data_IF_605328855871
#
_entry.id   IF_605328855871
#
_cell.length_a   1.000
_cell.length_b   1.000
_cell.length_c   1.000
_cell.angle_alpha   90.00
_cell.angle_beta   90.00
_cell.angle_gamma   90.00
#
_symmetry.space_group_name_H-M   'P 1'
#
loop_
_entity.id
_entity.type
_entity.pdbx_description
1 polymer ?
#
# COMPACT_ATOMS: atom_id res chain seq x y z
N UNK A 1 41.30 -0.64 0.65
CA UNK A 1 39.54 0.00 1.14
C UNK A 1 38.77 -0.72 0.75
N UNK A 2 38.79 -2.06 0.94
CA UNK A 2 37.15 -2.85 0.56
C UNK A 2 37.02 -4.01 1.60
N UNK A 3 35.97 -3.42 2.56
CA UNK A 3 35.01 -3.91 3.43
C UNK A 3 33.67 -4.04 3.69
N UNK A 4 32.79 -4.78 3.69
CA UNK A 4 31.52 -4.84 4.21
C UNK A 4 30.61 -4.83 2.74
N UNK A 5 30.70 -6.00 2.23
CA UNK A 5 29.43 -6.86 1.66
C UNK A 5 29.76 -8.09 1.25
N UNK A 6 30.32 -9.27 2.31
CA UNK A 6 30.73 -10.67 2.16
C UNK A 6 30.91 -11.60 3.33
N UNK A 7 29.50 -11.38 3.99
CA UNK A 7 29.68 -11.98 5.35
C UNK A 7 28.36 -13.45 5.11
N UNK A 8 27.34 -13.01 4.36
CA UNK A 8 26.25 -14.34 4.29
C UNK A 8 25.99 -15.19 3.48
N UNK A 9 27.09 -15.68 2.67
CA UNK A 9 27.42 -16.18 1.42
C UNK A 9 28.30 -18.23 1.86
N UNK A 10 29.52 -17.35 2.95
CA UNK A 10 30.54 -18.26 2.89
C UNK A 10 30.31 -19.34 4.06
N UNK A 11 29.06 -19.60 4.98
CA UNK A 11 28.91 -20.38 5.85
C UNK A 11 28.05 -21.61 5.47
N UNK A 12 27.54 -21.55 3.98
CA UNK A 12 26.81 -22.33 3.00
C UNK A 12 27.91 -23.26 2.40
N UNK A 13 29.16 -22.04 2.43
CA UNK A 13 30.34 -23.20 2.25
C UNK A 13 31.18 -24.28 2.47
N UNK A 14 30.92 -23.87 4.03
CA UNK A 14 31.80 -24.60 5.05
C UNK A 14 31.43 -26.40 5.17
N UNK A 15 30.33 -26.20 4.84
CA UNK A 15 29.73 -27.98 5.18
C UNK A 15 29.72 -28.64 3.49
N UNK A 16 30.72 -28.07 2.72
CA UNK A 16 31.21 -29.35 1.14
C UNK A 16 32.79 -29.42 1.06
N UNK A 17 33.27 -29.55 2.61
CA UNK A 17 34.53 -29.91 2.54
C UNK A 17 34.72 -31.77 2.48
N UNK A 18 33.84 -32.22 1.91
CA UNK A 18 34.03 -33.99 1.90
C UNK A 18 33.78 -34.43 0.19
N UNK A 19 33.66 -33.50 -0.51
CA UNK A 19 33.74 -33.90 -1.92
C UNK A 19 34.48 -33.17 -3.06
N UNK A 20 35.78 -32.97 -2.54
CA UNK A 20 36.87 -32.74 -3.39
C UNK A 20 37.88 -32.90 -4.33
N UNK A 21 36.37 -33.91 -5.13
CA UNK A 21 37.64 -34.56 -6.25
C UNK A 21 36.85 -34.73 -7.33
N UNK A 22 35.54 -34.55 -7.26
CA UNK A 22 34.62 -34.99 -8.84
C UNK A 22 33.94 -33.67 -9.29
N UNK A 23 34.46 -32.23 -9.22
CA UNK A 23 34.06 -31.16 -10.01
C UNK A 23 35.23 -30.05 -10.45
N UNK A 24 35.89 -30.66 -11.16
CA UNK A 24 37.23 -29.25 -11.87
C UNK A 24 36.93 -28.48 -13.04
N UNK A 25 35.21 -28.89 -13.38
CA UNK A 25 34.87 -28.24 -14.59
C UNK A 25 33.78 -27.33 -14.46
N UNK A 26 33.28 -26.86 -13.23
CA UNK A 26 32.05 -26.02 -13.09
C UNK A 26 32.09 -24.52 -12.30
N UNK A 27 33.00 -24.44 -12.26
CA UNK A 27 33.58 -23.03 -11.19
C UNK A 27 32.66 -21.71 -12.39
N UNK A 28 33.04 -22.11 -13.45
CA UNK A 28 32.44 -20.68 -14.39
C UNK A 28 30.90 -20.49 -14.74
N UNK A 29 30.09 -22.15 -14.42
CA UNK A 29 29.03 -22.50 -14.70
C UNK A 29 28.54 -22.17 -13.36
N UNK A 30 28.89 -22.41 -12.28
CA UNK A 30 28.00 -22.22 -11.17
C UNK A 30 28.02 -20.38 -10.97
N UNK A 31 28.75 -19.29 -11.27
CA UNK A 31 28.81 -18.42 -11.10
C UNK A 31 28.05 -17.24 -12.18
N UNK A 32 27.68 -17.82 -13.56
CA UNK A 32 27.06 -17.65 -14.29
C UNK A 32 25.33 -18.07 -14.02
N UNK A 33 25.28 -18.86 -13.23
CA UNK A 33 24.17 -19.73 -12.99
C UNK A 33 23.75 -18.77 -11.96
N UNK A 34 24.57 -19.04 -11.20
CA UNK A 34 23.84 -17.50 -10.12
C UNK A 34 23.75 -15.89 -10.25
N UNK A 35 24.26 -15.75 -10.94
CA UNK A 35 24.06 -13.95 -11.89
C UNK A 35 23.28 -14.25 -12.86
N UNK A 36 22.66 -15.08 -13.07
CA UNK A 36 21.34 -15.40 -14.33
C UNK A 36 20.12 -15.37 -13.26
N UNK A 37 20.81 -16.08 -12.10
CA UNK A 37 18.99 -16.61 -11.60
C UNK A 37 19.08 -15.21 -10.46
N UNK A 38 20.19 -14.53 -10.17
CA UNK A 38 19.68 -12.95 -9.36
C UNK A 38 19.28 -11.94 -10.11
N UNK A 39 19.82 -12.16 -11.50
CA UNK A 39 19.03 -10.86 -12.57
C UNK A 39 18.10 -11.24 -12.77
N UNK A 40 17.57 -12.48 -13.28
CA UNK A 40 16.06 -12.92 -13.27
C UNK A 40 14.99 -12.96 -12.38
N UNK A 41 15.44 -12.80 -10.90
CA UNK A 41 14.90 -12.37 -10.05
C UNK A 41 14.72 -11.06 -9.33
N UNK A 42 15.56 -10.02 -9.93
CA UNK A 42 15.53 -8.49 -9.98
C UNK A 42 14.82 -8.30 -10.90
N UNK A 43 14.92 -9.02 -12.47
CA UNK A 43 13.89 -8.74 -13.48
C UNK A 43 12.78 -8.77 -12.98
N UNK A 44 12.25 -10.12 -12.40
CA UNK A 44 10.85 -10.77 -12.01
C UNK A 44 10.34 -9.78 -10.87
N UNK A 45 10.82 -9.36 -9.47
CA UNK A 45 10.89 -8.35 -8.98
C UNK A 45 10.74 -6.70 -9.07
N UNK A 46 11.50 -6.34 -10.26
CA UNK A 46 10.66 -4.93 -11.26
C UNK A 46 9.47 -5.60 -12.21
N UNK A 47 9.17 -6.60 -12.55
CA UNK A 47 8.06 -6.46 -13.44
C UNK A 47 6.84 -6.75 -11.88
N UNK A 48 7.27 -7.58 -11.10
CA UNK A 48 5.98 -7.46 -9.70
C UNK A 48 5.96 -5.97 -9.09
N UNK A 49 6.70 -4.84 -9.59
CA UNK A 49 6.14 -4.00 -8.93
C UNK A 49 5.51 -3.36 -9.81
N UNK A 50 5.55 -3.26 -10.81
CA UNK A 50 5.12 -2.38 -12.46
C UNK A 50 3.39 -2.34 -12.28
N UNK A 51 2.88 -1.69 -11.40
CA UNK A 51 1.51 -1.29 -11.38
C UNK A 51 1.03 0.23 -11.45
N UNK A 52 0.49 0.17 -12.66
CA UNK A 52 -0.16 2.16 -11.89
C UNK A 52 -0.90 2.22 -10.47
N UNK A 53 -0.53 3.67 -10.23
CA UNK A 53 -1.26 4.19 -8.56
C UNK A 53 -1.98 5.41 -9.47
N UNK A 54 -3.40 5.15 -8.79
CA UNK A 54 -4.39 6.37 -8.98
C UNK A 54 -3.80 7.84 -7.81
N UNK A 55 -3.77 8.74 -8.22
CA UNK A 55 -3.57 9.67 -7.25
C UNK A 55 -4.61 10.92 -7.53
N UNK A 56 -4.56 11.66 -6.26
CA UNK A 56 -5.63 12.93 -6.54
C UNK A 56 -4.79 13.65 -5.76
N UNK A 57 -5.31 15.28 -7.11
CA UNK A 57 -5.07 16.35 -6.39
C UNK A 57 -6.35 17.55 -6.54
N UNK A 58 -6.75 17.90 -5.36
CA UNK A 58 -5.50 17.68 -3.90
C UNK A 58 -5.42 16.52 -3.20
N UNK A 59 -5.08 15.57 -2.80
CA UNK A 59 -4.78 14.63 -1.74
C UNK A 59 -6.12 14.86 -0.92
N UNK A 60 -7.27 14.44 -1.10
CA UNK A 60 -8.83 14.22 -0.21
C UNK A 60 -9.63 13.19 -0.88
N UNK A 61 -9.95 12.33 -0.35
CA UNK A 61 -11.17 11.87 -0.34
C UNK A 61 -12.60 12.65 -0.08
N UNK A 62 -12.86 13.50 0.31
CA UNK A 62 -14.07 14.50 0.65
C UNK A 62 -13.67 15.73 -0.38
N UNK A 63 -14.69 16.44 -0.79
CA UNK A 63 -14.86 17.53 -1.50
C UNK A 63 -16.42 18.35 -1.67
N UNK A 64 -16.13 19.62 -1.25
CA UNK A 64 -17.49 20.18 -1.52
C UNK A 64 -18.00 20.63 -3.40
N UNK A 65 -18.89 20.76 -3.35
CA UNK A 65 -20.11 21.09 -4.37
C UNK A 65 -18.76 22.16 -4.81
N UNK A 66 -18.78 22.29 -6.25
CA UNK A 66 -17.35 23.52 -6.97
C UNK A 66 -16.49 23.02 -6.80
N UNK A 67 -15.49 22.12 -6.27
CA UNK A 67 -14.02 22.02 -5.86
C UNK A 67 -13.79 21.59 -7.44
N UNK A 68 -12.54 21.91 -7.43
CA UNK A 68 -11.97 21.45 -9.18
C UNK A 68 -10.93 20.01 -8.20
N UNK A 69 -11.10 18.72 -9.27
CA UNK A 69 -9.95 18.05 -8.43
C UNK A 69 -9.20 17.04 -10.15
N UNK A 70 -7.97 17.29 -9.95
CA UNK A 70 -7.54 16.06 -11.03
C UNK A 70 -6.88 14.61 -10.69
N UNK A 71 -7.45 13.66 -11.16
CA UNK A 71 -7.06 12.30 -11.04
C UNK A 71 -6.15 11.93 -12.12
N UNK A 72 -5.08 11.14 -11.66
CA UNK A 72 -3.32 10.97 -12.47
C UNK A 72 -3.48 9.33 -12.07
N UNK A 73 -3.27 8.58 -13.58
CA UNK A 73 -2.60 7.34 -13.51
C UNK A 73 -1.19 7.34 -13.36
N UNK A 74 -0.46 7.43 -11.86
CA UNK A 74 1.28 7.77 -12.23
C UNK A 74 1.27 6.04 -12.24
N UNK A 75 2.35 5.94 -12.94
CA UNK A 75 3.59 4.95 -13.69
C UNK A 75 4.87 5.16 -13.45
N UNK A 76 5.39 4.32 -12.98
CA UNK A 76 6.83 4.18 -12.91
C UNK A 76 7.43 4.39 -14.07
N UNK A 77 7.15 3.50 -15.56
CA UNK A 77 7.99 3.95 -16.54
C UNK A 77 7.73 3.36 -17.82
N UNK A 78 5.81 3.98 -18.29
CA UNK A 78 5.35 4.15 -19.44
C UNK A 78 3.79 5.29 -19.25
N UNK A 79 3.97 5.71 -20.35
CA UNK A 79 2.25 6.26 -20.62
C UNK A 79 1.79 5.92 -22.05
N UNK A 80 1.40 4.78 -22.07
CA UNK A 80 0.20 4.42 -23.13
C UNK A 80 -0.49 3.34 -22.69
N UNK A 81 -1.42 3.95 -22.14
CA UNK A 81 -3.25 2.76 -22.25
C UNK A 81 -4.16 2.53 -21.08
N UNK A 82 -3.77 3.41 -19.91
CA UNK A 82 -4.72 3.53 -19.04
C UNK A 82 -5.80 4.49 -19.06
N UNK A 83 -6.92 3.93 -18.90
CA UNK A 83 -8.26 4.06 -19.03
C UNK A 83 -8.68 4.85 -17.19
N UNK A 84 -8.84 6.20 -17.19
CA UNK A 84 -9.54 6.55 -15.74
C UNK A 84 -11.08 6.08 -15.56
N UNK A 85 -11.72 5.35 -15.02
CA UNK A 85 -12.95 5.18 -14.82
C UNK A 85 -13.50 5.76 -13.74
N UNK A 86 -14.99 5.65 -13.57
CA UNK A 86 -15.73 5.92 -12.27
C UNK A 86 -16.69 4.82 -12.13
N UNK A 87 -17.42 5.13 -10.94
CA UNK A 87 -19.15 4.61 -10.82
C UNK A 87 -19.85 5.73 -10.76
N UNK A 88 -19.53 7.11 -10.67
CA UNK A 88 -20.51 8.37 -10.13
C UNK A 88 -21.73 8.62 -10.76
N UNK A 89 -21.78 7.71 -12.39
CA UNK A 89 -23.44 7.78 -13.30
C UNK A 89 -23.39 6.89 -13.56
N UNK A 90 -23.83 5.93 -12.41
CA UNK A 90 -24.08 4.29 -12.61
C UNK A 90 -23.25 3.57 -13.96
N UNK A 91 -22.20 4.04 -15.00
CA UNK A 91 -22.09 3.55 -16.14
C UNK A 91 -20.55 3.66 -15.93
N UNK A 92 -19.60 2.47 -16.17
CA UNK A 92 -18.91 2.58 -16.07
C UNK A 92 -17.78 3.62 -17.30
N UNK A 93 -17.60 4.59 -17.71
CA UNK A 93 -17.36 5.47 -18.28
C UNK A 93 -16.19 5.75 -18.50
N UNK A 94 -15.05 6.02 -19.14
CA UNK A 94 -14.02 6.36 -19.37
C UNK A 94 -13.91 8.25 -19.23
N UNK A 95 -13.18 8.28 -18.52
CA UNK A 95 -12.59 10.16 -18.52
C UNK A 95 -12.49 10.86 -20.27
N UNK A 96 -13.62 11.96 -20.10
CA UNK A 96 -13.79 12.48 -21.20
C UNK A 96 -14.88 12.31 -22.85
N UNK A 97 -15.68 11.37 -21.95
CA UNK A 97 -17.14 11.07 -22.32
C UNK A 97 -18.20 11.63 -21.99
N UNK A 98 -18.40 11.40 -20.39
CA UNK A 98 -19.50 11.73 -19.87
C UNK A 98 -19.19 12.95 -18.70
N UNK A 99 -17.82 12.90 -18.29
CA UNK A 99 -17.28 13.24 -16.85
C UNK A 99 -15.68 13.31 -17.03
N UNK A 100 -15.57 14.76 -16.41
CA UNK A 100 -14.22 14.61 -16.53
C UNK A 100 -13.28 15.76 -18.18
N UNK A 101 -12.36 15.99 -18.46
CA UNK A 101 -11.72 16.61 -19.15
C UNK A 101 -10.30 16.01 -19.59
N UNK A 102 -10.14 15.22 -20.22
CA UNK A 102 -8.91 14.58 -20.13
C UNK A 102 -7.63 15.21 -20.46
N UNK A 103 -6.59 15.38 -19.62
CA UNK A 103 -5.33 16.03 -19.97
C UNK A 103 -3.58 15.43 -19.26
N UNK A 104 -3.32 14.91 -20.56
CA UNK A 104 -2.41 13.40 -20.85
C UNK A 104 -2.67 12.89 -20.33
N UNK A 105 -2.15 12.28 -19.32
CA UNK A 105 -2.56 10.81 -18.02
C UNK A 105 -3.15 11.58 -17.16
N UNK A 106 -3.53 12.96 -16.49
CA UNK A 106 -5.07 12.97 -15.87
C UNK A 106 -6.36 13.09 -16.31
N UNK A 107 -6.81 13.24 -15.59
CA UNK A 107 -8.65 13.73 -15.95
C UNK A 107 -8.65 14.83 -14.73
N UNK A 108 -9.05 15.98 -15.18
CA UNK A 108 -9.87 17.51 -14.55
C UNK A 108 -11.27 17.36 -14.62
N UNK A 109 -11.62 17.37 -13.07
CA UNK A 109 -12.91 17.54 -13.44
C UNK A 109 -13.08 19.19 -12.66
N UNK A 110 -13.58 20.18 -13.34
CA UNK A 110 -13.28 21.40 -13.02
C UNK A 110 -14.60 22.09 -12.26
N UNK A 111 -15.68 21.15 -11.62
CA UNK A 111 -16.91 21.68 -11.01
C UNK A 111 -17.56 20.05 -10.28
N UNK A 112 -16.86 19.73 -9.17
CA UNK A 112 -17.40 18.81 -8.51
C UNK A 112 -18.81 18.67 -7.94
N UNK A 113 -20.08 17.84 -8.82
CA UNK A 113 -21.32 17.82 -7.63
C UNK A 113 -21.49 16.72 -7.14
N UNK A 114 -22.37 16.57 -6.35
CA UNK A 114 -22.99 15.12 -5.48
C UNK A 114 -22.85 14.21 -6.42
N UNK A 115 -23.23 14.40 -7.78
CA UNK A 115 -23.30 13.02 -8.98
C UNK A 115 -22.11 12.66 -9.14
N UNK A 116 -20.90 13.45 -8.78
CA UNK A 116 -19.72 13.18 -9.10
C UNK A 116 -19.17 12.16 -8.03
N UNK A 117 -19.57 11.74 -6.98
CA UNK A 117 -19.50 10.96 -5.93
C UNK A 117 -19.52 9.54 -6.28
N UNK A 118 -18.22 8.86 -6.01
CA UNK A 118 -18.36 7.22 -6.19
C UNK A 118 -16.36 6.78 -6.24
N UNK A 119 -16.48 5.91 -7.19
CA UNK A 119 -15.23 5.02 -6.82
C UNK A 119 -14.67 5.35 -8.26
N UNK A 120 -13.05 5.73 -8.17
CA UNK A 120 -12.23 6.24 -9.04
C UNK A 120 -11.08 4.98 -9.21
N UNK A 121 -10.72 4.55 -10.61
CA UNK A 121 -9.80 3.52 -10.56
C UNK A 121 -9.11 4.14 -11.85
N UNK A 122 -7.98 3.28 -12.04
CA UNK A 122 -7.28 3.29 -13.58
C UNK A 122 -7.14 1.82 -13.83
N UNK A 123 -7.71 1.82 -15.61
CA UNK A 123 -8.01 0.12 -15.65
C UNK A 123 -7.04 0.08 -17.08
N UNK A 124 -6.09 -0.82 -17.26
CA UNK A 124 -4.91 -0.74 -18.52
C UNK A 124 -6.03 -2.26 -19.06
N UNK A 125 -6.26 -2.40 -20.18
CA UNK A 125 -6.65 -3.59 -21.44
C UNK A 125 -7.87 -4.58 -20.74
N UNK A 126 -8.60 -3.57 -19.70
CA UNK A 126 -9.67 -4.40 -18.86
C UNK A 126 -9.51 -5.49 -18.29
N UNK A 127 -8.18 -5.77 -17.64
CA UNK A 127 -7.69 -6.78 -16.70
C UNK A 127 -6.79 -6.17 -15.59
N UNK A 128 -6.27 -4.95 -16.28
CA UNK A 128 -5.45 -4.88 -14.66
C UNK A 128 -6.09 -3.44 -14.42
N UNK A 129 -5.75 -3.23 -13.26
CA UNK A 129 -6.61 -1.96 -12.33
C UNK A 129 -5.60 -1.33 -11.35
N UNK A 130 -5.86 -0.38 -11.16
CA UNK A 130 -5.17 0.18 -10.11
C UNK A 130 -5.89 0.39 -8.52
N UNK A 131 -4.96 0.82 -7.71
CA UNK A 131 -5.51 0.89 -6.45
C UNK A 131 -7.20 2.25 -6.86
N UNK A 132 -8.23 1.63 -6.09
CA UNK A 132 -9.84 2.38 -5.89
C UNK A 132 -9.57 3.18 -5.12
N UNK A 133 -10.21 4.57 -5.19
CA UNK A 133 -10.69 5.52 -4.59
C UNK A 133 -11.92 5.50 -4.28
N UNK A 134 -12.43 6.05 -3.52
CA UNK A 134 -13.73 6.45 -3.20
C UNK A 134 -13.69 8.22 -2.64
N UNK A 135 -14.25 8.77 -3.59
CA UNK A 135 -14.23 10.12 -3.53
C UNK A 135 -16.25 10.75 -2.98
N UNK A 136 -16.15 11.53 -2.21
CA UNK A 136 -17.52 12.38 -1.86
C UNK A 136 -17.47 13.54 -1.87
N UNK A 137 -18.79 14.15 -2.53
CA UNK A 137 -18.82 15.25 -3.24
C UNK A 137 -20.19 15.58 -2.00
N UNK A 138 -20.07 16.40 -0.67
CA UNK A 138 -20.59 17.45 -0.32
C UNK A 138 -21.91 18.21 -1.42
N UNK A 139 -22.88 18.38 -1.40
CA UNK A 139 -23.30 19.58 -1.74
C UNK A 139 -24.61 20.50 -0.62
N UNK A 140 -24.89 20.12 0.48
CA UNK A 140 -25.67 19.90 1.42
C UNK A 140 -25.36 21.38 1.71
N UNK A 141 -26.18 21.80 2.15
CA UNK A 141 -25.96 23.49 3.44
C UNK A 141 -25.66 22.94 4.56
N UNK A 142 -26.11 21.86 5.23
CA UNK A 142 -25.97 21.14 6.47
C UNK A 142 -24.40 20.28 6.98
N UNK A 143 -24.02 20.53 5.79
CA UNK A 143 -21.95 20.27 5.97
C UNK A 143 -21.63 21.01 5.51
N UNK A 144 -20.44 22.18 6.90
CA UNK A 144 -19.97 23.15 5.98
C UNK A 144 -18.49 22.86 6.43
N UNK A 145 -17.74 21.50 6.74
CA UNK A 145 -16.46 21.58 6.50
C UNK A 145 -16.74 19.79 6.35
N UNK A 146 -15.16 19.75 5.89
CA UNK A 146 -14.92 18.37 5.49
C UNK A 146 -13.39 18.21 6.12
N UNK A 147 -12.83 16.55 6.25
CA UNK A 147 -11.73 16.84 6.72
C UNK A 147 -10.75 16.06 5.64
N UNK A 148 -9.96 16.97 5.11
CA UNK A 148 -8.88 16.52 4.02
C UNK A 148 -7.85 15.66 4.83
N UNK A 149 -7.63 14.39 4.26
CA UNK A 149 -6.64 13.47 4.48
C UNK A 149 -6.39 12.76 3.49
N UNK A 150 -4.80 12.19 3.55
CA UNK A 150 -4.23 11.38 2.15
C UNK A 150 -5.04 10.49 1.58
N UNK A 151 -5.55 10.41 0.35
CA UNK A 151 -6.11 9.58 -0.33
C UNK A 151 -5.49 7.81 -0.41
N UNK A 152 -4.02 8.30 -0.53
CA UNK A 152 -3.24 7.22 -0.53
C UNK A 152 -3.07 6.43 1.07
N UNK A 153 -2.75 4.89 1.43
CA UNK A 153 -1.66 4.49 2.43
C UNK A 153 -0.95 5.64 2.50
N UNK A 154 -0.40 5.60 3.81
CA UNK A 154 0.55 6.22 4.95
C UNK A 154 1.82 5.06 5.34
N UNK A 155 3.08 5.71 4.88
CA UNK A 155 4.36 4.60 5.03
C UNK A 155 4.52 5.07 6.52
N UNK A 156 5.05 3.79 7.39
CA UNK A 156 5.24 4.38 8.51
C UNK A 156 6.94 5.28 8.40
N UNK A 157 6.74 5.91 9.73
CA UNK A 157 7.81 7.05 9.68
C UNK A 157 7.28 8.49 9.36
N UNK A 158 6.62 8.53 7.90
CA UNK A 158 6.42 9.68 7.35
C UNK A 158 5.39 10.58 8.35
N UNK A 159 5.63 11.74 7.71
CA UNK A 159 4.34 12.72 8.65
C UNK A 159 3.35 13.04 7.37
N UNK A 160 2.22 12.91 8.34
CA UNK A 160 0.85 12.87 7.76
C UNK A 160 0.05 14.44 8.16
N UNK A 161 -0.63 15.12 7.45
CA UNK A 161 -0.57 16.42 7.67
C UNK A 161 -2.13 16.26 7.54
N UNK A 162 -3.50 16.58 8.55
CA UNK A 162 -4.61 16.49 8.23
C UNK A 162 -5.58 17.92 8.56
N UNK A 163 -5.87 18.42 7.45
CA UNK A 163 -6.32 19.74 7.18
C UNK A 163 -8.06 19.86 8.22
N UNK A 164 -8.53 20.81 8.64
CA UNK A 164 -9.85 20.79 8.69
C UNK A 164 -10.29 22.03 7.83
N UNK A 165 -11.19 21.72 6.63
CA UNK A 165 -11.16 22.62 5.90
C UNK A 165 -13.07 23.41 5.89
N UNK A 166 -13.28 24.14 6.12
CA UNK A 166 -14.20 24.97 5.41
C UNK A 166 -14.99 25.35 4.76
N UNK A 167 -16.27 25.80 4.34
CA UNK A 167 -16.86 25.85 2.98
C UNK A 167 -16.45 27.56 2.74
N UNK A 168 -16.57 28.79 3.76
CA UNK A 168 -16.70 29.63 3.94
C UNK A 168 -15.28 30.10 4.46
N UNK A 169 -15.05 31.56 4.12
CA UNK A 169 -13.46 31.98 4.49
C UNK A 169 -13.47 32.56 5.46
N UNK A 170 -12.95 32.85 6.69
CA UNK A 170 -11.45 32.02 6.96
C UNK A 170 -12.08 30.29 6.58
N UNK A 171 -10.89 29.70 5.94
CA UNK A 171 -10.93 28.46 6.24
C UNK A 171 -10.22 27.86 7.21
N UNK A 172 -9.18 28.60 7.97
CA UNK A 172 -8.56 28.07 8.96
C UNK A 172 -8.91 28.32 10.38
N UNK A 173 -10.00 27.70 10.86
CA UNK A 173 -10.58 28.09 12.25
C UNK A 173 -9.88 26.80 13.23
N UNK A 174 -9.86 27.47 14.77
CA UNK A 174 -9.74 26.21 15.46
C UNK A 174 -10.28 24.98 15.33
N UNK A 175 -10.00 24.07 15.35
CA UNK A 175 -10.51 22.72 15.35
C UNK A 175 -9.87 21.62 16.64
N UNK A 176 -10.91 20.64 16.97
CA UNK A 176 -10.38 19.82 17.65
C UNK A 176 -10.90 18.60 16.35
N UNK A 177 -9.34 17.67 16.79
CA UNK A 177 -9.38 16.62 15.63
C UNK A 177 -9.79 15.25 16.95
N UNK A 178 -10.15 14.40 16.09
CA UNK A 178 -10.58 13.04 16.48
C UNK A 178 -10.51 11.97 16.06
N UNK A 179 -9.59 10.83 16.46
CA UNK A 179 -9.29 9.42 16.19
C UNK A 179 -10.12 8.31 16.75
N UNK A 180 -11.35 7.44 16.35
CA UNK A 180 -12.00 6.55 16.79
C UNK A 180 -12.80 6.79 17.80
N UNK A 181 -13.32 8.18 17.64
CA UNK A 181 -14.17 8.52 18.88
C UNK A 181 -13.57 9.03 19.88
N UNK A 182 -11.96 9.28 19.67
CA UNK A 182 -11.11 10.25 21.22
C UNK A 182 -11.00 10.81 20.62
N UNK A 183 -10.40 12.18 21.46
CA UNK A 183 -9.95 13.87 21.07
C UNK A 183 -8.42 12.93 21.33
N UNK A 184 -7.80 13.91 19.71
CA UNK A 184 -6.39 13.61 20.27
C UNK A 184 -5.54 14.78 20.16
N UNK A 185 -6.29 15.96 19.72
CA UNK A 185 -5.78 17.07 19.87
C UNK A 185 -6.72 18.62 18.92
N UNK A 186 -6.82 19.65 19.69
CA UNK A 186 -6.91 20.65 19.29
C UNK A 186 -6.13 21.65 18.50
N UNK A 187 -5.83 22.08 17.39
CA UNK A 187 -5.21 22.74 16.49
C UNK A 187 -5.78 24.24 15.85
N UNK A 188 -5.04 25.36 16.51
CA UNK A 188 -5.74 26.58 16.66
C UNK A 188 -5.77 27.19 15.02
N UNK A 189 -5.08 26.61 14.03
CA UNK A 189 -5.03 26.69 12.39
C UNK A 189 -6.07 25.92 11.67
N UNK A 190 -6.43 24.71 12.41
CA UNK A 190 -7.20 23.77 11.73
C UNK A 190 -6.53 22.89 11.32
N UNK A 191 -5.04 22.70 10.87
CA UNK A 191 -3.75 22.00 10.67
C UNK A 191 -3.82 20.81 11.87
N UNK A 192 -3.67 19.88 11.95
CA UNK A 192 -2.80 18.38 12.37
C UNK A 192 -1.87 17.92 11.99
N UNK A 193 -0.31 17.98 12.49
CA UNK A 193 0.18 17.34 11.46
C UNK A 193 1.27 15.86 13.15
N UNK A 194 0.38 14.39 12.21
CA UNK A 194 1.18 13.49 12.71
C UNK A 194 2.60 12.88 12.22
N UNK A 195 3.24 13.43 13.11
CA UNK A 195 4.82 12.75 12.95
C UNK A 195 5.16 11.83 13.24
N UNK A 196 6.16 11.07 12.49
CA UNK A 196 6.42 9.38 12.18
C UNK A 196 5.57 8.74 12.53
N UNK A 197 4.59 8.73 11.54
CA UNK A 197 3.36 7.79 11.34
C UNK A 197 3.88 6.28 12.00
N UNK A 198 2.73 5.86 12.70
CA UNK A 198 3.19 4.19 12.78
C UNK A 198 1.61 3.39 12.38
N UNK A 199 1.65 2.14 12.86
CA UNK A 199 0.43 1.26 12.99
C UNK A 199 -0.20 1.73 14.06
N UNK A 200 0.28 2.31 15.12
CA UNK A 200 -0.79 2.77 16.02
C UNK A 200 -2.14 4.04 15.53
N UNK A 201 -1.49 5.04 14.69
CA UNK A 201 -2.26 5.82 14.02
C UNK A 201 -2.97 5.43 12.60
N UNK A 202 -3.24 4.26 12.16
CA UNK A 202 -4.22 3.45 11.52
C UNK A 202 -5.25 3.94 12.23
N UNK A 203 -7.04 4.38 11.14
CA UNK A 203 -8.07 4.40 12.33
C UNK A 203 -9.29 5.44 11.43
N UNK A 204 -10.14 6.03 12.06
CA UNK A 204 -11.29 6.50 11.92
C UNK A 204 -11.25 8.08 11.68
N UNK A 205 -10.73 9.13 11.59
CA UNK A 205 -10.44 10.51 11.44
C UNK A 205 -11.53 11.29 11.34
N UNK A 206 -11.85 12.24 12.20
CA UNK A 206 -12.91 13.88 11.53
C UNK A 206 -12.23 14.43 12.42
N UNK A 207 -12.68 16.06 12.28
CA UNK A 207 -12.76 17.31 12.76
C UNK A 207 -14.19 17.65 13.19
N UNK A 208 -13.88 18.57 14.97
CA UNK A 208 -15.40 19.77 14.85
C UNK A 208 -14.37 20.61 15.07
N UNK A 209 -15.45 21.92 14.37
CA UNK A 209 -15.17 22.97 14.84
C UNK A 209 -16.23 23.72 15.66
N UNK A 210 -15.83 24.24 17.03
CA UNK A 210 -17.05 24.73 17.89
C UNK A 210 -17.82 25.77 16.89
N UNK A 211 -19.34 25.19 17.59
CA UNK A 211 -20.46 26.34 16.81
C UNK A 211 -20.78 25.67 15.95
N UNK A 212 -20.27 25.47 15.01
CA UNK A 212 -20.47 24.48 13.76
C UNK A 212 -20.37 23.33 12.89
N UNK A 213 -19.87 22.10 14.12
CA UNK A 213 -20.00 20.71 14.14
C UNK A 213 -19.08 20.22 13.54
N UNK A 214 -19.33 18.73 13.14
CA UNK A 214 -18.49 17.69 13.04
C UNK A 214 -18.10 17.58 11.61
N UNK A 215 -17.02 17.39 10.99
CA UNK A 215 -16.52 16.65 9.63
C UNK A 215 -16.90 14.81 9.67
N UNK A 216 -17.44 14.63 8.33
CA UNK A 216 -17.87 13.54 7.71
C UNK A 216 -15.99 12.37 7.73
N UNK A 217 -16.51 11.56 8.71
CA UNK A 217 -14.93 10.57 9.00
C UNK A 217 -14.44 10.65 7.73
N UNK A 218 -13.40 10.17 7.72
CA UNK A 218 -12.13 9.88 6.65
C UNK A 218 -11.46 8.36 7.19
N UNK A 219 -11.28 7.23 6.86
CA UNK A 219 -10.63 6.05 6.86
C UNK A 219 -8.88 6.57 6.73
N UNK A 220 -7.66 6.41 7.56
CA UNK A 220 -6.31 6.70 7.15
C UNK A 220 -6.03 4.73 7.20
N UNK A 221 -5.23 4.88 6.31
CA UNK A 221 -4.84 3.14 6.12
C UNK A 221 -3.12 3.53 6.40
N UNK A 222 -2.02 2.75 7.21
CA UNK A 222 -0.79 2.91 7.37
C UNK A 222 -0.27 1.42 6.70
N UNK A 223 0.76 1.60 6.42
CA UNK A 223 1.57 0.89 5.62
C UNK A 223 2.98 0.71 6.16
N UNK A 224 3.57 -0.23 6.63
CA UNK A 224 4.97 -0.24 6.99
C UNK A 224 6.00 -0.88 6.09
N UNK A 225 6.77 -0.47 5.81
CA UNK A 225 8.26 -1.00 4.98
C UNK A 225 8.25 -3.10 5.39
N UNK A 226 7.65 -3.41 4.52
CA UNK A 226 8.04 -5.38 4.53
C UNK A 226 8.95 -5.44 4.52
N UNK A 227 10.07 -4.81 3.84
CA UNK A 227 11.47 -4.81 3.54
C UNK A 227 12.44 -4.63 5.04
N UNK A 228 11.97 -4.05 6.13
CA UNK A 228 12.39 -3.78 7.36
C UNK A 228 11.83 -4.11 8.36
N UNK A 229 10.71 -4.88 8.31
CA UNK A 229 10.28 -5.76 9.07
C UNK A 229 10.58 -7.00 9.00
N UNK A 230 10.60 -7.43 7.88
CA UNK A 230 11.25 -9.07 7.33
C UNK A 230 13.12 -9.00 8.17
N UNK A 231 13.77 -7.73 7.81
CA UNK A 231 15.30 -7.59 8.17
C UNK A 231 15.25 -7.83 9.62
N UNK A 232 14.38 -6.94 10.29
CA UNK A 232 14.24 -6.53 12.08
C UNK A 232 13.72 -8.09 12.68
N UNK A 233 13.09 -9.25 12.20
CA UNK A 233 12.25 -10.11 12.46
C UNK A 233 13.45 -11.29 12.16
N UNK A 234 14.59 -11.04 11.31
CA UNK A 234 15.99 -11.84 10.89
C UNK A 234 17.22 -11.35 12.06
N UNK A 235 17.11 -10.04 12.59
CA UNK A 235 17.94 -9.74 13.07
C UNK A 235 17.91 -10.24 15.05
N UNK A 236 16.58 -10.11 15.24
CA UNK A 236 15.97 -10.51 16.78
C UNK A 236 16.41 -11.87 17.09
N UNK A 237 16.89 -12.79 16.21
CA UNK A 237 17.71 -14.49 16.34
C UNK A 237 18.90 -14.53 16.80
N UNK A 238 19.41 -13.28 17.06
CA UNK A 238 21.06 -13.58 17.32
C UNK A 238 21.42 -12.98 18.34
N UNK A 239 20.82 -12.52 19.17
CA UNK A 239 21.40 -11.59 20.65
C UNK A 239 20.52 -11.88 22.10
N UNK A 240 21.18 -13.53 22.41
CA UNK A 240 21.08 -13.95 23.51
C UNK A 240 22.26 -14.66 23.97
N UNK A 241 23.29 -13.97 24.59
CA UNK A 241 24.84 -14.67 25.17
C UNK A 241 24.21 -14.82 26.46
N UNK A 242 24.87 -16.15 26.66
CA UNK A 242 25.38 -17.15 27.93
C UNK A 242 24.04 -16.78 29.46
N UNK A 243 23.68 -18.03 29.20
CA UNK A 243 22.97 -18.59 30.52
C UNK A 243 22.87 -19.77 30.26
N UNK A 244 23.40 -21.35 30.87
CA UNK A 244 23.55 -22.70 30.79
C UNK A 244 21.98 -22.87 31.00
N UNK A 245 21.15 -23.53 30.32
CA UNK A 245 20.05 -23.73 29.82
C UNK A 245 20.02 -25.33 29.64
N UNK A 246 19.71 -26.25 30.80
CA UNK A 246 19.90 -27.92 30.87
C UNK A 246 18.60 -27.89 29.72
N UNK A 247 18.54 -28.69 28.97
CA UNK A 247 17.24 -28.94 27.93
C UNK A 247 16.70 -30.46 28.39
N UNK A 248 15.58 -30.59 29.28
CA UNK A 248 15.24 -32.05 29.99
C UNK A 248 13.98 -31.73 28.44
N UNK A 249 14.46 -33.51 28.10
CA UNK A 249 13.74 -34.12 26.72
C UNK A 249 12.27 -33.78 27.02
N UNK A 250 11.19 -33.20 26.83
CA UNK A 250 9.75 -33.28 26.96
C UNK A 250 9.16 -33.89 25.29
N UNK A 251 9.03 -35.15 25.17
CA UNK A 251 8.32 -35.57 24.24
C UNK A 251 7.08 -35.32 24.19
N UNK A 252 6.35 -34.72 23.42
CA UNK A 252 4.90 -34.40 23.25
C UNK A 252 4.86 -34.30 21.64
N UNK A 253 3.66 -35.52 21.52
CA UNK A 253 3.36 -36.27 20.08
C UNK A 253 2.66 -35.20 19.02
N UNK A 254 3.53 -34.54 17.90
CA UNK A 254 3.01 -33.94 16.71
C UNK A 254 1.74 -35.00 16.21
N UNK A 255 0.62 -35.17 16.30
CA UNK A 255 -0.37 -35.60 15.16
C UNK A 255 -0.85 -35.46 14.20
N UNK A 256 0.22 -36.26 13.47
CA UNK A 256 -0.10 -36.60 11.87
C UNK A 256 -1.42 -36.17 10.79
N UNK A 257 -1.88 -35.05 10.79
CA UNK A 257 -3.24 -35.10 10.03
C UNK A 257 -2.31 -35.39 8.84
N UNK A 258 -3.24 -36.51 8.12
CA UNK A 258 -2.94 -37.00 6.83
C UNK A 258 -3.45 -36.07 6.13
N UNK A 259 -2.88 -35.65 4.56
CA UNK A 259 -3.60 -35.30 3.24
C UNK A 259 -3.22 -36.32 3.08
N UNK A 260 -4.23 -37.43 2.28
CA UNK A 260 -3.93 -38.26 1.54
C UNK A 260 -3.16 -38.33 0.01
N UNK A 261 -2.48 -39.33 -0.33
CA UNK A 261 -1.79 -39.22 -2.05
C UNK A 261 -3.05 -40.12 -2.86
N UNK A 262 -3.73 -39.72 -3.79
CA UNK A 262 -4.15 -40.43 -5.02
C UNK A 262 -3.51 -41.23 -5.48
N UNK A 263 -2.91 -42.20 -5.40
CA UNK A 263 -2.23 -43.54 -5.88
C UNK A 263 -2.54 -44.08 -7.52
N UNK A 264 -2.00 -44.37 -7.89
CA UNK A 264 -2.30 -44.68 -9.67
C UNK A 264 -2.75 -46.69 -9.42
N UNK A 265 -3.55 -47.28 -10.22
CA UNK A 265 -2.96 -48.39 -10.74
C UNK A 265 -4.79 -49.14 -11.14
N UNK A 266 -4.80 -49.60 -12.76
CA UNK A 266 -5.66 -50.40 -13.41
C UNK A 266 -6.35 -51.49 -12.82
N UNK A 267 -7.51 -51.47 -13.71
CA UNK A 267 -8.03 -52.73 -14.39
C UNK A 267 -9.20 -52.68 -15.14
N UNK A 268 -9.20 -53.65 -16.58
CA UNK A 268 -10.34 -53.77 -17.34
C UNK A 268 -11.54 -53.55 -17.41
N UNK A 269 -12.19 -54.13 -18.48
CA UNK A 269 -12.20 -54.24 -19.34
C UNK A 269 -13.88 -54.35 -21.03
N UNK A 270 -13.57 -54.30 -21.89
CA UNK A 270 -14.62 -54.40 -23.19
C UNK A 270 -16.20 -52.71 -23.14
N UNK A 271 -15.90 -52.93 -24.12
CA UNK A 271 -16.27 -53.67 -25.95
C UNK A 271 -15.64 -52.77 -26.51
#
# INVERSE_FOLDING_TARGET
MHSCCNMCLCDICRSWSNWKQLLRNDINECNVVSSLLCTTMTFLFLFLTLTARLTVSPSSTQFFEGDFVSLSCEEDDSSAGWTLRNTSKQQRTQCGDVWGKPAGSSCNISMMVPHDSGIYWCEFNQSTISNMVNLTVTGKLSVWMILQSPVLPVMEGDDVTLLCKTKTTPSNLPAAFYKDGSLIREEPTGHMTIQHVSRSDEGLYKCDISGHGESPSSWITVTGDTLTSAVDSAVRTEDVTHGEIDIKEKQEEAKMYSCCPLSPSWFKMNF
#
